data_IF_088437772740
#
_entry.id   IF_088437772740
#
_cell.length_a   1.000
_cell.length_b   1.000
_cell.length_c   1.000
_cell.angle_alpha   90.00
_cell.angle_beta   90.00
_cell.angle_gamma   90.00
#
_symmetry.space_group_name_H-M   'P 1'
#
loop_
_entity.id
_entity.type
_entity.pdbx_description
1 polymer ?
#
# COMPACT_ATOMS: atom_id res chain seq x y z
N UNK A 1 -45.47 -3.57 -49.95
CA UNK A 1 -43.94 -3.81 -49.58
C UNK A 1 -43.79 -3.24 -48.66
N UNK A 2 -44.18 -3.90 -47.39
CA UNK A 2 -43.15 -3.25 -46.25
C UNK A 2 -41.90 -3.87 -45.87
N UNK A 3 -40.97 -2.85 -45.95
CA UNK A 3 -39.37 -2.79 -45.88
C UNK A 3 -38.90 -2.80 -44.15
N UNK A 4 -39.00 -3.91 -43.51
CA UNK A 4 -38.53 -4.31 -42.73
C UNK A 4 -36.81 -3.97 -42.38
N UNK A 5 -36.61 -2.87 -41.60
CA UNK A 5 -34.83 -2.59 -41.68
C UNK A 5 -35.03 -3.06 -40.12
N UNK A 6 -33.89 -4.27 -39.90
CA UNK A 6 -33.39 -4.96 -38.96
C UNK A 6 -32.44 -3.80 -38.39
N UNK A 7 -32.29 -3.21 -37.42
CA UNK A 7 -31.53 -2.41 -36.85
C UNK A 7 -30.65 -3.74 -35.80
N UNK A 8 -29.24 -3.77 -36.77
CA UNK A 8 -28.54 -4.91 -35.63
C UNK A 8 -27.85 -4.02 -34.43
N UNK A 9 -28.20 -4.24 -33.60
CA UNK A 9 -27.45 -3.25 -32.46
C UNK A 9 -26.38 -3.58 -32.26
N UNK A 10 -24.78 -3.50 -32.49
CA UNK A 10 -23.77 -4.02 -32.01
C UNK A 10 -23.25 -3.86 -30.71
N UNK A 11 -23.44 -4.48 -29.57
CA UNK A 11 -22.92 -3.70 -28.41
C UNK A 11 -21.90 -4.07 -28.76
N UNK A 12 -20.88 -3.25 -28.62
CA UNK A 12 -19.08 -2.94 -28.73
C UNK A 12 -19.09 -3.36 -26.83
N UNK A 13 -18.72 -5.00 -27.05
CA UNK A 13 -18.31 -5.00 -25.82
C UNK A 13 -16.90 -4.80 -25.30
N UNK A 14 -17.01 -3.49 -25.03
CA UNK A 14 -15.50 -2.97 -23.82
C UNK A 14 -14.68 -4.21 -23.50
N UNK A 15 -13.87 -4.55 -24.18
CA UNK A 15 -13.05 -5.22 -22.99
C UNK A 15 -12.44 -4.65 -21.78
N UNK A 16 -13.01 -5.27 -21.01
CA UNK A 16 -12.06 -4.55 -19.43
C UNK A 16 -10.39 -5.30 -19.87
N UNK A 17 -9.77 -4.68 -20.49
CA UNK A 17 -8.31 -5.37 -20.72
C UNK A 17 -8.33 -5.65 -18.75
N UNK A 18 -7.93 -6.41 -18.38
CA UNK A 18 -7.29 -6.47 -16.70
C UNK A 18 -5.72 -6.24 -16.73
N UNK A 19 -5.34 -5.24 -16.35
CA UNK A 19 -4.71 -4.62 -15.48
C UNK A 19 -3.03 -5.60 -15.39
N UNK A 20 -2.42 -6.60 -16.42
CA UNK A 20 -1.36 -7.08 -16.06
C UNK A 20 -0.42 -6.37 -15.31
N UNK A 21 0.19 -7.27 -14.31
CA UNK A 21 1.01 -6.70 -13.03
C UNK A 21 2.18 -6.29 -14.66
N UNK A 22 2.45 -4.94 -14.31
CA UNK A 22 3.50 -4.23 -15.07
C UNK A 22 4.95 -4.72 -14.28
N UNK A 23 6.01 -5.46 -15.01
CA UNK A 23 7.53 -5.27 -14.35
C UNK A 23 8.28 -4.49 -15.12
N UNK A 24 9.29 -3.79 -14.14
CA UNK A 24 9.80 -2.77 -14.91
C UNK A 24 11.07 -2.75 -13.73
N UNK A 25 12.38 -3.10 -14.56
CA UNK A 25 13.58 -2.84 -14.02
C UNK A 25 14.23 -1.59 -14.44
N UNK A 26 14.94 -1.15 -13.45
CA UNK A 26 15.57 0.20 -13.60
C UNK A 26 17.13 -0.09 -13.01
N UNK A 27 18.22 0.31 -13.40
CA UNK A 27 20.14 0.01 -13.60
C UNK A 27 20.67 1.97 -14.03
N UNK A 28 20.97 1.91 -12.08
CA UNK A 28 21.53 2.96 -11.58
C UNK A 28 22.80 2.85 -12.04
N UNK A 29 23.71 3.53 -12.99
CA UNK A 29 25.35 3.32 -12.83
C UNK A 29 26.13 4.07 -13.94
N UNK A 30 26.80 3.00 -14.35
CA UNK A 30 28.17 3.63 -15.48
C UNK A 30 27.36 3.84 -16.53
N UNK A 31 27.80 4.58 -17.58
CA UNK A 31 27.84 4.72 -19.22
C UNK A 31 27.80 3.58 -19.52
N UNK A 32 29.40 3.02 -19.18
CA UNK A 32 30.11 1.71 -20.26
C UNK A 32 29.19 0.58 -19.54
N UNK A 33 28.40 0.67 -18.89
CA UNK A 33 28.03 -0.63 -17.93
C UNK A 33 26.18 -1.01 -17.85
N UNK A 34 25.53 -0.09 -18.70
CA UNK A 34 24.38 -0.08 -18.81
C UNK A 34 24.10 -1.70 -19.14
N UNK A 35 22.63 -2.32 -18.53
CA UNK A 35 21.96 -3.23 -18.76
C UNK A 35 21.08 -3.13 -20.09
N UNK A 36 21.48 -4.07 -21.34
CA UNK A 36 20.83 -4.27 -22.46
C UNK A 36 19.37 -5.35 -21.95
N UNK A 37 18.68 -4.74 -22.95
CA UNK A 37 17.52 -5.76 -23.02
C UNK A 37 16.51 -5.26 -21.86
N UNK A 38 15.40 -4.40 -22.14
CA UNK A 38 14.30 -4.35 -21.04
C UNK A 38 14.38 -3.77 -19.58
N UNK A 39 15.73 -2.98 -19.80
CA UNK A 39 15.96 -2.67 -18.78
C UNK A 39 16.02 -0.71 -18.72
N UNK A 40 15.69 0.21 -17.36
CA UNK A 40 15.63 1.67 -18.08
C UNK A 40 17.11 1.77 -17.13
N UNK A 41 17.80 2.32 -18.23
CA UNK A 41 19.53 2.67 -18.15
C UNK A 41 19.32 3.64 -17.04
N UNK A 42 19.78 4.22 -16.08
CA UNK A 42 20.06 5.91 -15.44
C UNK A 42 21.44 5.92 -15.23
N UNK A 43 21.82 7.02 -15.86
CA UNK A 43 23.72 6.74 -16.08
C UNK A 43 23.82 8.31 -15.30
N UNK A 44 24.62 7.86 -14.30
CA UNK A 44 24.88 9.32 -13.37
C UNK A 44 26.10 9.62 -13.92
N UNK A 45 26.96 9.38 -14.81
CA UNK A 45 28.20 9.93 -15.26
C UNK A 45 28.14 10.24 -16.79
N UNK A 46 28.92 11.57 -17.39
CA UNK A 46 29.02 11.66 -18.43
C UNK A 46 29.09 10.70 -19.84
N UNK A 47 28.56 10.73 -20.63
CA UNK A 47 27.54 11.50 -20.75
C UNK A 47 26.27 10.98 -19.86
N UNK A 48 25.65 11.84 -19.27
CA UNK A 48 24.48 11.22 -18.00
C UNK A 48 23.22 11.51 -18.90
N UNK A 49 22.18 10.32 -18.32
CA UNK A 49 21.48 10.12 -18.94
C UNK A 49 20.52 9.77 -17.49
N UNK A 50 20.02 11.52 -16.67
CA UNK A 50 19.25 11.36 -15.36
C UNK A 50 17.78 11.29 -15.35
N UNK A 51 17.23 11.17 -16.81
CA UNK A 51 16.15 10.99 -16.54
C UNK A 51 15.29 10.05 -17.86
N UNK A 52 13.80 9.47 -17.59
CA UNK A 52 13.70 8.10 -18.74
C UNK A 52 11.87 9.02 -19.14
N UNK A 53 11.98 8.63 -19.78
CA UNK A 53 10.50 9.91 -20.28
C UNK A 53 9.28 8.95 -20.31
N UNK A 54 9.93 7.24 -20.99
CA UNK A 54 8.90 6.83 -20.75
C UNK A 54 9.18 5.07 -20.62
N UNK A 55 9.48 4.71 -19.66
CA UNK A 55 9.75 3.28 -19.09
C UNK A 55 9.05 2.24 -19.57
N UNK A 56 10.28 1.11 -20.01
CA UNK A 56 10.03 -0.04 -21.12
C UNK A 56 9.52 -1.09 -19.35
N UNK A 57 8.14 -2.43 -19.77
CA UNK A 57 8.64 -3.19 -18.93
C UNK A 57 9.64 -4.09 -19.14
N UNK A 58 9.58 -5.00 -18.36
CA UNK A 58 10.19 -6.53 -18.76
C UNK A 58 9.85 -7.38 -20.00
N UNK A 59 8.70 -6.82 -20.97
CA UNK A 59 8.19 -7.52 -22.00
C UNK A 59 8.52 -6.19 -23.24
N UNK A 60 8.94 -5.97 -23.12
CA UNK A 60 9.71 -4.29 -23.55
C UNK A 60 8.49 -3.46 -24.42
N UNK A 61 7.55 -3.68 -23.43
CA UNK A 61 6.52 -2.61 -23.89
C UNK A 61 6.63 -1.21 -23.16
N UNK A 62 5.93 -0.35 -23.71
CA UNK A 62 6.21 1.41 -23.14
C UNK A 62 4.96 1.44 -22.10
N UNK A 63 5.70 1.95 -20.94
CA UNK A 63 4.43 1.82 -19.57
C UNK A 63 3.75 3.12 -19.43
N UNK A 64 4.63 4.24 -20.02
CA UNK A 64 3.73 5.56 -19.52
C UNK A 64 4.41 6.01 -17.69
N UNK A 65 4.84 4.97 -17.53
CA UNK A 65 5.88 5.77 -15.98
C UNK A 65 7.22 5.98 -16.66
N UNK A 66 7.46 7.53 -15.94
CA UNK A 66 8.86 8.39 -15.91
C UNK A 66 9.66 7.80 -14.83
N UNK A 67 10.64 8.26 -14.89
CA UNK A 67 12.09 8.04 -13.89
C UNK A 67 12.60 9.20 -14.00
N UNK A 68 13.15 9.81 -12.87
CA UNK A 68 14.13 10.97 -12.49
C UNK A 68 15.09 10.86 -11.14
N UNK A 69 16.47 11.13 -11.77
CA UNK A 69 17.23 10.80 -10.77
C UNK A 69 18.02 12.10 -10.43
N UNK A 70 18.84 12.68 -9.29
CA UNK A 70 19.43 13.44 -8.92
C UNK A 70 19.65 13.61 -7.76
N UNK A 71 20.66 14.81 -7.41
CA UNK A 71 21.61 14.68 -5.79
C UNK A 71 23.03 13.78 -5.98
N UNK A 72 22.83 12.90 -6.36
CA UNK A 72 23.78 11.45 -6.73
C UNK A 72 25.11 12.50 -7.14
N UNK A 73 26.35 11.53 -6.75
CA UNK A 73 27.44 12.01 -7.31
C UNK A 73 27.55 11.92 -9.04
N UNK A 74 28.21 13.09 -9.62
CA UNK A 74 28.58 12.71 -10.61
C UNK A 74 29.83 11.64 -11.30
N UNK A 75 29.48 10.73 -11.01
CA UNK A 75 30.76 9.42 -11.23
C UNK A 75 29.72 7.93 -10.76
N UNK A 76 29.54 6.95 -11.05
CA UNK A 76 29.37 5.95 -11.04
C UNK A 76 30.60 5.15 -9.70
N UNK A 77 29.60 4.30 -8.93
CA UNK A 77 30.45 2.79 -8.37
C UNK A 77 30.69 1.87 -9.63
N UNK A 78 31.93 1.26 -10.59
CA UNK A 78 31.96 0.26 -10.66
C UNK A 78 32.15 -1.06 -10.26
N UNK A 79 31.47 -1.43 -8.64
CA UNK A 79 32.65 -2.51 -7.83
C UNK A 79 31.76 -3.44 -7.45
N UNK A 80 30.77 -3.24 -7.82
CA UNK A 80 29.66 -4.71 -7.39
C UNK A 80 29.52 -5.75 -7.78
N UNK A 81 28.66 -6.87 -7.37
CA UNK A 81 28.83 -8.20 -7.77
C UNK A 81 28.79 -8.14 -8.61
N UNK A 82 29.07 -9.59 -9.64
CA UNK A 82 29.08 -9.44 -11.22
C UNK A 82 28.02 -11.02 -11.09
N UNK A 83 28.08 -11.57 -10.08
CA UNK A 83 27.34 -13.07 -9.67
C UNK A 83 26.11 -12.86 -8.84
N UNK A 84 25.01 -12.27 -8.79
CA UNK A 84 23.75 -11.81 -8.02
C UNK A 84 23.73 -13.33 -7.55
N UNK A 85 23.18 -13.69 -5.89
CA UNK A 85 22.76 -14.63 -5.51
C UNK A 85 21.73 -14.31 -4.64
N UNK A 86 20.78 -15.37 -4.40
CA UNK A 86 19.80 -15.27 -3.57
C UNK A 86 18.72 -14.36 -3.50
N UNK A 87 17.95 -13.75 -3.27
CA UNK A 87 17.03 -12.57 -3.50
C UNK A 87 17.53 -11.67 -4.29
N UNK A 88 18.80 -11.47 -4.07
CA UNK A 88 19.39 -10.72 -5.58
C UNK A 88 19.19 -11.18 -6.98
N UNK A 89 19.01 -12.35 -7.51
CA UNK A 89 19.23 -13.02 -8.35
C UNK A 89 18.02 -12.67 -9.21
N UNK A 90 16.85 -12.00 -9.10
CA UNK A 90 15.94 -11.23 -9.65
C UNK A 90 16.87 -10.78 -10.79
N UNK A 91 17.81 -9.64 -10.42
CA UNK A 91 18.54 -8.55 -11.07
C UNK A 91 19.07 -9.39 -11.82
N UNK A 92 19.55 -8.48 -13.12
CA UNK A 92 20.69 -9.24 -14.10
C UNK A 92 22.07 -9.11 -13.53
N UNK A 93 23.41 -9.77 -13.89
CA UNK A 93 24.68 -9.16 -13.20
C UNK A 93 24.93 -8.64 -14.16
N UNK A 94 24.40 -7.66 -15.17
CA UNK A 94 24.44 -6.15 -15.42
C UNK A 94 24.28 -5.27 -14.57
N UNK A 95 23.13 -5.43 -14.31
CA UNK A 95 22.55 -4.16 -12.94
C UNK A 95 23.35 -4.09 -11.95
N UNK A 96 23.76 -5.24 -11.42
CA UNK A 96 24.45 -5.10 -9.27
C UNK A 96 25.54 -5.29 -10.10
N UNK A 97 26.57 -4.95 -10.83
CA UNK A 97 27.54 -4.49 -11.13
C UNK A 97 28.20 -3.66 -10.63
N UNK A 98 27.38 -2.13 -11.04
CA UNK A 98 27.77 -1.05 -10.52
C UNK A 98 26.22 -0.32 -10.02
N UNK A 99 26.47 1.06 -9.38
CA UNK A 99 25.53 1.80 -8.61
C UNK A 99 25.88 3.41 -8.94
N UNK A 100 25.00 3.78 -8.93
CA UNK A 100 24.71 5.25 -8.53
C UNK A 100 25.22 5.59 -6.93
N UNK A 101 25.95 6.45 -6.63
CA UNK A 101 26.28 6.48 -4.69
C UNK A 101 26.28 7.90 -4.64
N UNK A 102 26.48 8.65 -3.25
CA UNK A 102 27.04 9.80 -2.97
C UNK A 102 27.59 9.63 -1.59
N UNK A 103 27.97 10.72 -1.23
CA UNK A 103 28.31 10.65 0.25
C UNK A 103 28.17 12.18 1.25
N UNK A 104 27.84 11.76 1.99
CA UNK A 104 27.95 12.78 3.60
C UNK A 104 28.90 13.35 4.38
N UNK A 105 30.00 12.15 4.25
CA UNK A 105 31.36 12.57 4.65
C UNK A 105 32.37 13.39 3.59
N UNK A 106 33.27 13.69 4.22
CA UNK A 106 34.22 14.13 3.30
C UNK A 106 35.35 12.75 2.13
N UNK A 107 34.96 13.03 1.03
CA UNK A 107 35.31 12.10 -0.40
C UNK A 107 36.73 13.12 -1.18
N UNK A 108 37.65 13.37 -0.65
CA UNK A 108 39.33 14.19 -1.13
C UNK A 108 38.12 15.91 -1.13
N UNK A 109 38.16 16.61 -2.20
CA UNK A 109 37.76 17.62 -3.05
C UNK A 109 36.17 17.71 -3.45
N UNK A 110 35.87 16.69 -3.54
CA UNK A 110 34.25 16.61 -4.15
C UNK A 110 33.51 17.16 -3.29
N UNK A 111 32.23 17.87 -3.48
CA UNK A 111 31.05 18.47 -3.06
C UNK A 111 30.51 17.56 -2.54
N UNK A 112 29.60 17.82 -1.61
CA UNK A 112 29.16 16.96 -0.63
C UNK A 112 27.57 16.66 -1.58
N UNK A 113 27.40 15.06 -1.45
CA UNK A 113 25.79 14.87 -1.86
C UNK A 113 25.20 13.72 -0.66
N UNK A 114 25.05 14.68 0.43
CA UNK A 114 24.25 13.91 1.40
C UNK A 114 22.90 13.05 0.63
N UNK A 115 22.30 13.08 -0.03
CA UNK A 115 21.18 12.59 -0.64
C UNK A 115 21.05 12.05 -2.20
N UNK A 116 21.04 10.97 -2.65
CA UNK A 116 19.61 10.66 -3.84
C UNK A 116 18.99 10.76 -3.64
N UNK A 117 17.87 11.29 -5.05
CA UNK A 117 16.54 11.12 -5.16
C UNK A 117 16.21 10.44 -6.70
N UNK A 118 15.46 9.51 -6.47
CA UNK A 118 14.84 9.12 -7.76
C UNK A 118 13.12 9.24 -7.54
N UNK A 119 12.50 10.17 -8.19
CA UNK A 119 11.25 10.14 -8.47
C UNK A 119 10.67 9.23 -10.06
N UNK A 120 9.67 8.20 -9.39
CA UNK A 120 8.76 7.87 -10.33
C UNK A 120 7.68 8.53 -10.89
N UNK A 121 7.11 9.22 -12.07
CA UNK A 121 5.88 9.18 -12.27
C UNK A 121 5.26 8.62 -13.25
N UNK A 122 4.16 9.04 -13.98
CA UNK A 122 2.77 8.69 -14.53
C UNK A 122 2.41 6.97 -14.25
N UNK A 123 2.53 7.70 -12.78
CA UNK A 123 2.03 6.22 -12.15
C UNK A 123 0.75 6.67 -11.59
N UNK A 124 -0.35 5.74 -11.24
CA UNK A 124 -1.73 5.81 -10.67
C UNK A 124 -1.87 6.49 -9.18
N UNK A 125 -2.25 7.21 -9.49
CA UNK A 125 -2.49 8.51 -8.63
C UNK A 125 -3.76 8.22 -8.07
N UNK A 126 -4.72 7.40 -8.81
CA UNK A 126 -6.01 7.23 -8.10
C UNK A 126 -5.91 6.21 -6.89
N UNK A 127 -4.92 6.04 -6.58
CA UNK A 127 -5.04 4.91 -5.70
C UNK A 127 -5.34 3.18 -6.20
N UNK A 128 -6.05 2.61 -7.29
CA UNK A 128 -6.29 1.66 -7.77
C UNK A 128 -4.99 0.49 -8.34
N UNK A 129 -4.04 1.13 -8.27
CA UNK A 129 -2.65 0.31 -8.40
C UNK A 129 -1.76 0.59 -7.17
N UNK A 130 -0.99 -0.27 -6.65
CA UNK A 130 -0.27 -0.66 -5.58
C UNK A 130 1.00 -0.94 -6.40
N UNK A 131 2.06 -0.67 -5.60
CA UNK A 131 3.17 -0.91 -6.15
C UNK A 131 4.69 -1.18 -5.49
N UNK A 132 5.03 -2.63 -5.83
CA UNK A 132 6.14 -2.91 -4.98
C UNK A 132 7.23 -2.47 -5.70
N UNK A 133 8.04 -2.08 -4.45
CA UNK A 133 9.24 -1.86 -5.07
C UNK A 133 10.46 -2.14 -4.27
N UNK A 134 11.03 -3.31 -4.67
CA UNK A 134 12.68 -4.05 -4.77
C UNK A 134 13.76 -3.46 -4.71
N UNK A 135 14.38 -2.99 -4.09
CA UNK A 135 15.86 -2.54 -4.39
C UNK A 135 17.16 -3.35 -4.02
N UNK A 136 18.46 -3.18 -5.04
CA UNK A 136 19.61 -3.84 -4.74
C UNK A 136 20.50 -2.60 -4.92
N UNK A 137 21.67 -2.86 -4.08
CA UNK A 137 23.03 -2.39 -4.14
C UNK A 137 24.11 -3.18 -3.57
N UNK A 138 24.83 -3.22 -3.97
CA UNK A 138 26.35 -3.78 -3.59
C UNK A 138 27.60 -3.28 -3.69
N UNK A 139 28.29 -3.54 -2.97
CA UNK A 139 29.92 -2.92 -3.42
C UNK A 139 30.69 -3.95 -2.87
N UNK A 140 31.58 -4.59 -3.48
CA UNK A 140 32.63 -5.78 -3.22
C UNK A 140 33.80 -5.44 -2.29
N UNK A 141 34.27 -6.17 -1.92
CA UNK A 141 35.81 -5.95 -0.75
C UNK A 141 35.83 -4.40 -0.13
N UNK A 142 34.53 -4.79 0.59
CA UNK A 142 34.72 -2.70 1.70
C UNK A 142 35.03 -3.59 2.72
N UNK A 143 35.63 -3.02 3.66
CA UNK A 143 36.01 -3.31 5.05
C UNK A 143 34.92 -2.67 5.60
N UNK A 144 34.76 -1.62 5.70
CA UNK A 144 34.10 -0.82 6.51
C UNK A 144 31.94 -1.11 5.69
N UNK A 145 31.09 -0.77 7.27
CA UNK A 145 29.63 -0.62 6.70
C UNK A 145 29.09 0.09 5.92
N UNK A 146 28.56 0.18 5.01
CA UNK A 146 27.96 1.30 3.75
C UNK A 146 26.22 1.25 4.08
N UNK A 147 25.92 0.82 5.14
CA UNK A 147 24.41 1.03 5.27
C UNK A 147 23.72 2.17 4.79
N UNK A 148 22.61 1.92 3.64
CA UNK A 148 22.16 2.85 3.02
C UNK A 148 20.45 3.04 3.88
N UNK A 149 20.00 3.83 3.39
CA UNK A 149 18.99 4.07 4.03
C UNK A 149 18.10 4.45 2.94
N UNK A 150 16.86 3.85 2.53
CA UNK A 150 16.15 4.46 1.72
C UNK A 150 14.64 5.24 2.14
N UNK A 151 13.99 6.20 2.38
CA UNK A 151 13.26 7.39 2.07
C UNK A 151 12.04 6.96 1.29
N UNK A 152 11.43 6.19 1.37
CA UNK A 152 9.67 5.77 -0.04
C UNK A 152 8.82 6.42 0.41
N UNK A 153 8.30 7.54 -0.77
CA UNK A 153 7.24 8.24 -0.13
C UNK A 153 6.22 7.98 -1.41
N UNK A 154 4.96 7.86 -1.03
CA UNK A 154 3.71 8.46 -2.24
C UNK A 154 2.77 8.90 -1.06
N UNK A 155 1.60 8.59 -0.91
CA UNK A 155 0.76 8.32 -0.25
C UNK A 155 1.06 8.49 1.49
N UNK A 156 1.57 7.62 1.21
CA UNK A 156 2.56 6.72 2.82
C UNK A 156 4.01 6.92 2.55
N UNK A 157 4.56 6.93 3.92
CA UNK A 157 6.04 6.76 3.55
C UNK A 157 6.65 5.92 4.31
N UNK A 158 7.57 5.02 3.84
CA UNK A 158 8.55 3.97 4.37
C UNK A 158 9.99 4.15 5.04
N UNK A 159 10.91 3.32 5.20
CA UNK A 159 11.92 3.42 5.51
C UNK A 159 12.19 2.46 5.03
N UNK A 160 13.37 1.43 4.10
CA UNK A 160 13.97 0.27 4.39
C UNK A 160 15.55 0.78 5.07
N UNK A 161 16.77 -0.31 5.14
CA UNK A 161 17.86 -0.43 5.54
C UNK A 161 18.54 -1.46 4.67
N UNK A 162 19.72 -1.06 3.82
CA UNK A 162 20.28 -1.74 3.05
C UNK A 162 21.91 -1.92 3.74
N UNK A 163 22.12 -2.87 3.88
CA UNK A 163 24.50 -3.29 3.85
C UNK A 163 24.64 -3.34 2.71
N UNK A 164 25.37 -2.20 1.50
CA UNK A 164 25.77 -2.88 0.60
C UNK A 164 27.33 -3.34 0.37
N UNK A 165 27.82 -3.18 1.74
CA UNK A 165 29.39 -3.66 1.72
C UNK A 165 29.23 -5.18 0.97
N UNK A 166 30.05 -5.44 0.39
CA UNK A 166 30.22 -7.02 0.20
C UNK A 166 28.63 -7.68 0.04
N UNK A 167 27.59 -6.92 -0.42
CA UNK A 167 26.18 -7.39 -0.36
C UNK A 167 26.42 -8.19 -2.07
N UNK A 168 25.84 -9.51 -1.79
CA UNK A 168 25.62 -10.10 -3.39
C UNK A 168 23.95 -10.65 -3.51
N UNK A 169 23.39 -10.63 -2.34
CA UNK A 169 22.13 -11.86 -2.24
C UNK A 169 21.19 -10.76 -1.92
N UNK A 170 20.92 -9.49 -0.94
CA UNK A 170 20.28 -9.01 -0.09
C UNK A 170 19.91 -8.26 -1.21
N UNK A 171 18.10 -8.27 -0.82
CA UNK A 171 17.38 -6.61 -1.36
C UNK A 171 16.77 -6.24 -0.35
N UNK A 172 16.15 -4.83 -0.17
CA UNK A 172 14.60 -4.58 0.33
C UNK A 172 14.02 -4.27 -0.12
N UNK A 173 12.49 -4.67 0.20
CA UNK A 173 11.35 -4.46 -0.93
C UNK A 173 10.62 -3.32 0.08
N UNK A 174 9.84 -2.54 -0.53
CA UNK A 174 8.31 -1.94 0.07
C UNK A 174 7.17 -2.05 -0.91
N UNK A 175 6.42 -3.03 -0.02
CA UNK A 175 5.59 -3.56 -0.62
C UNK A 175 4.40 -2.55 -0.59
N UNK A 176 3.20 -2.50 -1.56
CA UNK A 176 1.93 -1.95 -1.75
C UNK A 176 1.74 -0.44 -1.32
N UNK A 177 3.04 0.17 -1.82
CA UNK A 177 3.20 1.68 -2.45
C UNK A 177 2.11 2.14 -3.13
N UNK A 178 1.84 2.98 -2.32
CA UNK A 178 0.39 3.54 -3.34
C UNK A 178 1.21 4.87 -3.75
N UNK A 179 1.13 5.47 -5.09
CA UNK A 179 0.95 6.41 -5.74
C UNK A 179 0.93 7.70 -4.83
N UNK A 180 1.35 9.26 -4.56
CA UNK A 180 0.73 10.64 -4.58
C UNK A 180 -0.47 10.51 -5.40
N UNK A 181 -1.41 11.59 -5.00
CA UNK A 181 -1.95 12.24 -6.06
C UNK A 181 -1.85 12.65 -6.95
N UNK A 182 -0.47 13.08 -7.36
CA UNK A 182 -0.17 13.45 -8.85
C UNK A 182 0.58 12.58 -9.58
N UNK A 183 0.36 11.17 -8.96
CA UNK A 183 0.77 9.90 -9.78
C UNK A 183 2.31 9.72 -9.55
N UNK A 184 2.95 10.12 -8.31
CA UNK A 184 4.46 9.94 -8.11
C UNK A 184 4.62 8.94 -6.82
N UNK A 185 5.88 8.34 -7.12
CA UNK A 185 6.31 7.97 -5.92
C UNK A 185 7.93 8.38 -5.59
N UNK A 186 8.38 9.25 -4.62
CA UNK A 186 10.02 9.80 -4.66
C UNK A 186 10.38 8.56 -3.70
N UNK A 187 11.72 8.03 -4.17
CA UNK A 187 12.65 7.21 -3.29
C UNK A 187 14.20 8.31 -3.30
N UNK A 188 14.61 8.37 -2.03
CA UNK A 188 15.81 8.91 -1.30
C UNK A 188 16.90 8.14 -0.81
N UNK A 189 17.87 8.21 -1.48
CA UNK A 189 18.85 7.15 -1.15
C UNK A 189 19.81 7.69 -0.02
N UNK A 190 19.90 7.82 1.20
CA UNK A 190 21.10 8.37 2.18
C UNK A 190 22.32 7.53 3.06
N UNK A 191 22.80 7.92 3.78
CA UNK A 191 23.69 7.34 4.94
C UNK A 191 22.71 6.39 5.56
N UNK A 192 22.48 5.26 6.06
CA UNK A 192 21.82 4.34 6.84
C UNK A 192 22.52 5.01 8.75
N UNK A 193 21.50 4.67 9.83
CA UNK A 193 22.60 5.05 10.57
C UNK A 193 23.29 4.02 11.39
N UNK A 194 23.68 3.21 10.49
CA UNK A 194 24.68 1.96 11.27
C UNK A 194 26.08 2.21 9.88
N UNK A 195 26.12 2.85 8.95
CA UNK A 195 27.08 3.32 8.13
C UNK A 195 28.62 3.89 8.79
N UNK A 196 29.66 3.25 8.35
CA UNK A 196 30.98 3.52 9.45
C UNK A 196 31.64 3.89 8.53
N UNK A 197 31.69 3.77 7.28
CA UNK A 197 32.76 4.82 6.17
C UNK A 197 32.94 5.98 6.87
N UNK A 198 34.22 6.02 7.05
CA UNK A 198 34.45 8.01 6.81
C UNK A 198 33.32 8.84 6.06
N UNK A 199 33.13 8.12 4.73
CA UNK A 199 33.16 9.49 3.69
C UNK A 199 31.26 9.32 3.84
N UNK A 200 30.78 8.09 4.66
CA UNK A 200 29.36 7.92 4.81
C UNK A 200 29.03 7.58 3.62
N UNK A 201 29.12 7.05 2.58
CA UNK A 201 28.72 6.75 1.34
C UNK A 201 27.28 5.96 1.06
N UNK A 202 26.52 6.26 0.13
CA UNK A 202 25.40 5.49 0.26
C UNK A 202 25.39 5.17 -1.79
N UNK A 203 24.31 4.28 -1.76
CA UNK A 203 24.29 3.27 -2.86
C UNK A 203 22.99 3.41 -3.11
N UNK A 204 23.07 3.60 -4.83
CA UNK A 204 21.76 2.80 -5.40
C UNK A 204 22.03 2.11 -6.55
N UNK A 205 21.78 0.60 -6.70
CA UNK A 205 22.25 0.16 -8.24
C UNK A 205 20.95 -0.55 -9.09
N UNK A 206 20.28 -1.34 -8.83
CA UNK A 206 19.43 -1.69 -9.47
C UNK A 206 17.84 -1.65 -8.77
N UNK A 207 16.55 -1.03 -9.14
CA UNK A 207 15.49 -1.07 -8.81
C UNK A 207 14.37 -2.55 -9.58
N UNK A 208 13.62 -2.96 -9.13
CA UNK A 208 12.54 -3.47 -9.55
C UNK A 208 11.06 -2.73 -8.86
N UNK A 209 10.34 -2.12 -10.05
CA UNK A 209 9.25 -1.67 -9.07
C UNK A 209 8.03 -2.30 -10.23
N UNK A 210 7.24 -3.62 -9.47
CA UNK A 210 5.91 -4.17 -10.05
C UNK A 210 4.73 -3.58 -9.86
N UNK A 211 3.77 -3.31 -10.41
CA UNK A 211 2.65 -2.84 -10.36
C UNK A 211 1.77 -3.96 -9.94
N UNK A 212 1.19 -3.89 -9.00
CA UNK A 212 -0.45 -4.95 -8.79
C UNK A 212 -1.77 -3.69 -8.58
N UNK A 213 -2.64 -4.75 -9.09
CA UNK A 213 -3.64 -3.63 -8.22
C UNK A 213 -3.35 -3.60 -6.83
N UNK A 214 -3.81 -2.44 -6.47
CA UNK A 214 -3.95 -2.15 -5.31
C UNK A 214 -5.23 -2.86 -5.12
N UNK A 215 -4.77 -4.04 -4.24
CA UNK A 215 -6.13 -4.89 -3.54
C UNK A 215 -7.43 -3.71 -3.05
N UNK A 216 -8.29 -3.77 -3.95
CA UNK A 216 -9.14 -2.48 -3.46
C UNK A 216 -9.99 -2.42 -2.05
N UNK A 217 -9.57 -1.45 -1.29
CA UNK A 217 -10.45 -1.32 -0.05
C UNK A 217 -11.16 -0.88 -0.78
N UNK A 218 -12.73 -1.79 -1.01
CA UNK A 218 -13.91 -1.24 -1.52
C UNK A 218 -14.32 -0.28 -1.69
N UNK A 219 -13.86 0.36 -2.52
CA UNK A 219 -14.59 2.23 -2.84
C UNK A 219 -15.10 1.86 -4.47
N UNK A 220 -15.98 2.32 -4.73
CA UNK A 220 -17.05 3.34 -5.80
C UNK A 220 -16.51 3.38 -6.89
N UNK A 221 -16.95 1.99 -7.74
CA UNK A 221 -17.61 1.97 -8.93
C UNK A 221 -19.14 1.75 -9.05
N UNK A 222 -19.88 1.53 -7.77
CA UNK A 222 -21.30 1.48 -7.88
C UNK A 222 -22.22 2.90 -7.88
N UNK A 223 -21.33 4.29 -7.72
CA UNK A 223 -22.16 5.07 -7.71
C UNK A 223 -22.94 5.91 -9.10
N UNK A 224 -22.01 5.83 -9.91
CA UNK A 224 -22.14 5.82 -11.42
C UNK A 224 -23.49 5.10 -12.29
N UNK A 225 -23.69 4.30 -11.63
CA UNK A 225 -24.24 3.04 -12.65
C UNK A 225 -25.40 2.99 -12.33
N UNK A 226 -25.96 3.12 -10.90
CA UNK A 226 -27.42 3.13 -10.20
C UNK A 226 -27.99 4.29 -10.60
N UNK A 227 -27.74 5.35 -11.37
CA UNK A 227 -28.23 6.82 -11.71
C UNK A 227 -28.98 6.37 -13.40
N UNK A 228 -28.53 5.40 -14.10
CA UNK A 228 -29.22 5.29 -15.69
C UNK A 228 -30.11 4.34 -15.77
N UNK A 229 -30.21 3.76 -14.76
CA UNK A 229 -31.59 3.29 -14.85
C UNK A 229 -32.88 3.02 -14.18
N UNK A 230 -33.44 4.37 -14.14
CA UNK A 230 -34.05 4.64 -13.66
C UNK A 230 -34.85 6.18 -14.28
N UNK A 231 -34.67 6.26 -15.96
CA UNK A 231 -35.78 7.11 -16.73
C UNK A 231 -36.24 6.80 -18.11
N UNK A 232 -37.04 6.06 -18.16
CA UNK A 232 -38.06 6.12 -19.16
C UNK A 232 -37.81 7.62 -20.05
N UNK A 233 -37.86 7.31 -21.49
CA UNK A 233 -38.22 8.58 -22.29
C UNK A 233 -39.06 9.21 -22.49
N UNK A 234 -39.60 10.39 -21.63
CA UNK A 234 -41.23 11.37 -22.53
C UNK A 234 -40.67 12.69 -21.84
N UNK A 235 -40.80 13.79 -22.56
CA UNK A 235 -40.91 14.99 -22.41
C UNK A 235 -39.66 15.89 -22.21
N UNK A 236 -39.01 16.32 -23.62
CA UNK A 236 -38.32 17.94 -24.00
C UNK A 236 -38.36 19.06 -23.06
N UNK A 237 -37.45 19.27 -23.11
CA UNK A 237 -37.12 20.91 -23.08
C UNK A 237 -37.83 21.67 -22.42
N UNK A 238 -37.13 22.42 -21.10
CA UNK A 238 -36.74 23.98 -20.94
C UNK A 238 -36.19 23.86 -19.50
N UNK A 239 -34.97 24.66 -19.66
CA UNK A 239 -34.95 25.69 -18.25
C UNK A 239 -34.59 25.41 -17.06
N UNK A 240 -33.85 24.93 -16.18
CA UNK A 240 -33.59 25.71 -15.39
C UNK A 240 -31.61 25.73 -14.89
N UNK A 241 -31.34 27.21 -14.98
CA UNK A 241 -29.74 27.36 -14.02
C UNK A 241 -30.48 27.41 -12.35
N UNK A 242 -30.40 26.31 -11.84
CA UNK A 242 -30.65 25.98 -10.60
C UNK A 242 -29.28 26.16 -9.98
N UNK A 243 -28.63 27.15 -8.67
CA UNK A 243 -27.96 26.72 -8.13
C UNK A 243 -27.06 25.63 -7.64
N UNK A 244 -26.31 25.54 -7.92
CA UNK A 244 -25.23 24.63 -7.09
C UNK A 244 -24.83 24.79 -6.10
N UNK A 245 -25.79 25.47 -4.95
CA UNK A 245 -25.85 25.52 -3.31
C UNK A 245 -25.13 23.93 -2.93
N UNK A 246 -23.73 24.44 -2.80
CA UNK A 246 -22.53 23.22 -2.09
C UNK A 246 -23.64 22.32 -0.87
N UNK A 247 -24.02 21.48 -1.38
CA UNK A 247 -24.20 20.76 0.07
C UNK A 247 -23.39 20.53 0.86
N UNK A 248 -23.21 20.73 1.75
CA UNK A 248 -21.98 20.07 2.84
C UNK A 248 -21.96 18.53 2.76
N UNK A 249 -21.04 18.07 2.32
CA UNK A 249 -21.24 16.65 2.59
C UNK A 249 -21.63 15.94 3.85
N UNK A 250 -22.87 15.23 3.93
CA UNK A 250 -23.37 14.81 5.37
C UNK A 250 -22.09 13.94 5.96
N UNK A 251 -22.51 14.28 7.34
CA UNK A 251 -20.96 13.68 8.21
C UNK A 251 -21.54 11.75 7.98
N UNK A 252 -20.46 11.03 7.65
CA UNK A 252 -21.01 9.16 7.25
C UNK A 252 -21.05 9.24 8.98
N UNK A 253 -21.47 7.86 8.51
CA UNK A 253 -22.19 7.14 10.19
C UNK A 253 -21.40 6.27 9.96
N UNK A 254 -20.39 5.47 11.26
CA UNK A 254 -19.75 4.50 11.35
C UNK A 254 -19.86 3.71 13.02
N UNK A 255 -20.03 2.65 13.23
CA UNK A 255 -20.23 1.86 13.96
C UNK A 255 -19.06 1.20 14.35
N UNK A 256 -18.42 1.49 15.52
CA UNK A 256 -16.94 0.59 15.93
C UNK A 256 -17.31 -0.56 17.06
N UNK A 257 -16.82 -1.71 16.57
CA UNK A 257 -16.62 -2.86 17.53
C UNK A 257 -14.95 -3.37 17.59
N UNK A 258 -14.99 -3.92 18.59
CA UNK A 258 -13.80 -3.89 18.88
C UNK A 258 -12.92 -3.66 20.65
N UNK A 259 -11.48 -3.69 20.72
CA UNK A 259 -11.38 -4.30 22.89
C UNK A 259 -10.31 -2.73 23.12
N UNK A 260 -9.35 -3.16 23.91
CA UNK A 260 -8.31 -2.50 23.87
C UNK A 260 -7.47 -1.56 23.23
N UNK A 261 -7.60 -2.53 22.12
CA UNK A 261 -7.26 -1.92 20.35
C UNK A 261 -7.18 -0.64 20.36
N UNK A 262 -8.96 -0.70 19.77
CA UNK A 262 -9.49 -0.07 19.42
C UNK A 262 -9.92 1.48 20.48
N UNK A 263 -9.69 1.60 21.79
CA UNK A 263 -9.92 1.84 22.51
C UNK A 263 -8.47 2.90 22.80
N UNK A 264 -7.56 2.22 22.11
CA UNK A 264 -5.97 2.76 22.89
C UNK A 264 -5.47 2.37 24.12
N UNK A 265 -6.11 1.80 25.17
CA UNK A 265 -6.00 1.49 26.24
C UNK A 265 -4.62 0.69 26.53
N UNK A 266 -4.68 -0.37 25.68
CA UNK A 266 -3.45 -1.47 25.44
C UNK A 266 -1.96 -0.86 25.61
N UNK A 267 -2.01 0.69 24.78
CA UNK A 267 -1.34 0.55 24.28
C UNK A 267 -0.65 2.16 24.22
N UNK A 268 -1.01 2.79 25.43
CA UNK A 268 -0.79 4.20 26.41
C UNK A 268 -0.79 5.13 25.20
N UNK A 269 -2.16 4.79 24.29
CA UNK A 269 -2.97 6.21 23.55
C UNK A 269 -3.40 6.83 24.67
N UNK A 270 -3.85 8.10 24.28
CA UNK A 270 -4.11 8.95 24.96
C UNK A 270 -5.89 9.40 24.30
N UNK A 271 -5.98 8.80 23.35
CA UNK A 271 -7.78 8.89 22.32
C UNK A 271 -7.28 7.89 21.77
N UNK A 272 -8.66 7.19 22.07
CA UNK A 272 -9.05 5.87 21.06
C UNK A 272 -8.75 6.34 19.29
N UNK A 273 -8.94 4.78 18.75
CA UNK A 273 -8.73 4.95 17.41
C UNK A 273 -9.92 5.98 16.64
N UNK A 274 -11.31 5.59 16.95
CA UNK A 274 -12.46 6.44 16.65
C UNK A 274 -12.46 8.05 16.58
N UNK A 275 -11.53 8.42 17.82
CA UNK A 275 -11.19 9.74 18.48
C UNK A 275 -10.49 10.22 17.64
N UNK A 276 -9.45 9.78 17.50
CA UNK A 276 -8.29 9.98 16.35
C UNK A 276 -8.80 10.36 14.93
N UNK A 277 -9.75 9.13 14.41
CA UNK A 277 -9.99 9.50 12.97
C UNK A 277 -10.91 10.91 12.79
N UNK A 278 -11.75 11.04 14.25
CA UNK A 278 -12.89 11.90 13.87
C UNK A 278 -12.03 13.55 13.30
N UNK A 279 -10.85 13.64 14.59
CA UNK A 279 -9.92 14.72 14.22
C UNK A 279 -9.18 14.97 12.91
N UNK A 280 -8.57 13.54 12.03
CA UNK A 280 -7.77 13.56 10.60
C UNK A 280 -9.14 13.99 9.85
N UNK A 281 -10.33 13.44 9.75
CA UNK A 281 -11.64 14.04 8.97
C UNK A 281 -11.48 15.40 9.03
N UNK A 282 -11.83 16.38 10.36
CA UNK A 282 -11.65 17.82 10.40
C UNK A 282 -10.64 18.33 9.99
N UNK A 283 -9.79 17.56 10.54
CA UNK A 283 -8.08 18.34 9.92
C UNK A 283 -8.28 18.39 8.25
N UNK A 284 -8.55 17.45 7.31
CA UNK A 284 -8.88 17.32 6.26
C UNK A 284 -9.95 18.11 5.69
N UNK A 285 -10.54 19.03 6.24
CA UNK A 285 -11.64 19.43 5.89
C UNK A 285 -13.17 19.01 5.58
N UNK A 286 -13.16 17.71 6.12
CA UNK A 286 -14.13 16.97 6.13
C UNK A 286 -15.44 17.14 7.34
N UNK A 287 -16.81 17.05 7.44
CA UNK A 287 -17.75 16.88 8.04
C UNK A 287 -17.18 15.94 9.08
N UNK A 288 -17.14 16.34 10.70
CA UNK A 288 -17.09 15.13 11.49
C UNK A 288 -17.72 13.96 11.75
N UNK A 289 -17.27 12.79 11.28
CA UNK A 289 -17.62 11.57 11.30
C UNK A 289 -18.40 11.40 12.45
N UNK A 290 -19.80 10.27 12.44
CA UNK A 290 -20.83 10.37 13.27
C UNK A 290 -20.19 8.82 13.98
N UNK A 291 -19.38 8.68 15.02
CA UNK A 291 -18.46 7.70 14.98
C UNK A 291 -18.68 7.13 16.83
N UNK A 292 -20.08 6.06 16.43
CA UNK A 292 -20.42 5.12 17.91
C UNK A 292 -19.60 4.06 18.15
N UNK A 293 -19.04 4.79 19.05
CA UNK A 293 -17.55 3.03 19.77
C UNK A 293 -18.65 2.09 20.70
N UNK A 294 -18.74 1.04 20.46
CA UNK A 294 -19.25 0.07 21.29
C UNK A 294 -18.17 -1.03 21.41
N UNK A 295 -16.59 -0.66 21.54
CA UNK A 295 -15.37 -1.42 21.99
C UNK A 295 -15.39 -1.82 23.19
N UNK A 296 -15.63 -3.36 24.06
CA UNK A 296 -15.11 -3.76 25.11
C UNK A 296 -13.67 -4.26 25.23
N UNK A 297 -12.91 -3.58 26.15
CA UNK A 297 -11.35 -3.96 26.24
C UNK A 297 -11.53 -5.70 27.16
N UNK A 298 -10.71 -6.40 26.42
CA UNK A 298 -10.53 -8.09 26.31
C UNK A 298 -11.39 -8.62 25.70
N UNK A 299 -12.45 -7.80 24.98
CA UNK A 299 -13.71 -9.20 24.55
C UNK A 299 -13.12 -9.08 23.25
N UNK A 300 -13.83 -10.33 22.51
CA UNK A 300 -13.81 -10.81 20.94
C UNK A 300 -14.34 -10.44 20.24
N UNK A 301 -14.86 -10.33 18.77
CA UNK A 301 -16.18 -10.47 18.30
C UNK A 301 -17.49 -11.63 18.39
N UNK A 302 -16.49 -12.65 18.96
CA UNK A 302 -18.08 -13.15 19.55
C UNK A 302 -18.80 -13.11 20.70
N UNK A 303 -17.92 -12.37 22.11
CA UNK A 303 -18.16 -11.83 22.72
C UNK A 303 -19.03 -10.42 22.56
N UNK A 304 -19.13 -9.84 21.47
CA UNK A 304 -19.72 -8.97 20.42
C UNK A 304 -20.84 -9.30 20.15
N UNK A 305 -21.05 -10.30 19.23
CA UNK A 305 -22.22 -10.79 18.72
C UNK A 305 -23.28 -11.48 19.63
N UNK A 306 -22.87 -11.90 20.92
CA UNK A 306 -23.62 -12.28 21.84
C UNK A 306 -23.99 -11.71 22.68
N UNK A 307 -23.43 -10.65 23.37
CA UNK A 307 -23.98 -9.73 24.41
C UNK A 307 -24.00 -8.04 24.18
N UNK A 308 -23.47 -7.72 23.06
CA UNK A 308 -23.56 -5.83 22.29
C UNK A 308 -23.67 -5.37 21.28
N UNK A 309 -24.83 -6.52 20.67
CA UNK A 309 -25.64 -6.17 19.19
C UNK A 309 -26.54 -4.91 19.60
N UNK A 310 -27.42 -5.28 20.72
CA UNK A 310 -28.12 -4.17 21.09
C UNK A 310 -27.36 -2.41 20.73
N UNK A 311 -25.83 -2.40 20.93
CA UNK A 311 -25.82 -0.97 20.58
C UNK A 311 -25.87 -0.39 18.31
N UNK A 312 -26.08 -1.37 18.17
CA UNK A 312 -26.75 -1.36 16.57
C UNK A 312 -27.55 -0.36 16.42
N UNK A 313 -28.62 -0.20 17.43
CA UNK A 313 -29.97 0.25 17.20
C UNK A 313 -30.11 1.62 17.71
N UNK A 314 -28.47 2.32 18.38
CA UNK A 314 -28.45 3.32 19.00
C UNK A 314 -27.29 4.34 18.61
N UNK A 315 -27.41 5.40 18.84
CA UNK A 315 -26.49 6.52 18.33
C UNK A 315 -26.23 7.48 16.89
N UNK A 316 -27.32 7.12 16.28
CA UNK A 316 -27.74 7.69 15.02
C UNK A 316 -29.47 7.69 14.85
N UNK A 317 -30.26 8.16 14.53
CA UNK A 317 -31.14 8.48 14.05
C UNK A 317 -32.25 6.51 13.78
N UNK A 318 -33.60 6.58 14.20
CA UNK A 318 -34.08 5.55 13.68
C UNK A 318 -34.47 5.23 12.03
N UNK A 319 -34.23 6.53 11.85
CA UNK A 319 -34.64 6.52 10.22
C UNK A 319 -32.61 6.68 9.03
N UNK A 320 -31.92 6.78 9.92
CA UNK A 320 -30.68 6.34 9.50
C UNK A 320 -30.00 5.30 9.56
N UNK A 321 -29.05 5.04 8.51
CA UNK A 321 -28.36 4.25 8.25
C UNK A 321 -26.50 4.07 8.65
N UNK A 322 -25.83 2.89 9.23
CA UNK A 322 -24.60 2.81 9.05
C UNK A 322 -24.00 2.76 7.83
N UNK A 323 -23.05 3.69 7.29
CA UNK A 323 -22.67 3.65 6.36
C UNK A 323 -21.19 2.74 6.34
N UNK A 324 -20.34 2.46 7.19
CA UNK A 324 -19.72 1.62 7.91
C UNK A 324 -19.60 0.99 9.26
N UNK A 325 -19.56 -0.58 9.11
CA UNK A 325 -18.77 -0.93 10.25
C UNK A 325 -17.23 -1.52 10.74
N UNK A 326 -16.97 -1.45 11.51
CA UNK A 326 -15.80 -1.44 11.88
C UNK A 326 -15.39 -2.81 12.57
N UNK A 327 -14.62 -3.68 12.61
CA UNK A 327 -15.05 -5.27 13.21
C UNK A 327 -13.19 -5.09 13.26
N UNK A 328 -12.77 -5.19 14.46
CA UNK A 328 -11.71 -5.41 15.50
C UNK A 328 -11.63 -6.70 16.12
N UNK A 329 -10.68 -7.82 16.04
CA UNK A 329 -10.85 -9.02 16.92
C UNK A 329 -10.20 -8.83 17.97
N UNK A 330 -9.93 -10.01 18.89
CA UNK A 330 -9.21 -10.17 19.86
C UNK A 330 -8.03 -10.87 19.29
N UNK A 331 -6.83 -9.82 19.78
CA UNK A 331 -5.80 -9.92 18.60
C UNK A 331 -5.09 -11.41 18.81
N UNK A 332 -5.42 -12.26 18.70
CA UNK A 332 -4.91 -13.47 18.58
C UNK A 332 -5.72 -14.71 18.08
N UNK A 333 -7.12 -14.17 17.87
CA UNK A 333 -8.18 -14.82 17.43
C UNK A 333 -7.99 -15.34 15.73
N UNK A 334 -7.46 -14.20 14.84
CA UNK A 334 -6.88 -14.77 13.37
C UNK A 334 -6.03 -15.23 13.10
N UNK A 335 -5.31 -16.03 14.36
CA UNK A 335 -3.75 -17.08 14.20
C UNK A 335 -3.85 -18.32 14.57
N UNK A 336 -3.00 -18.84 14.83
CA UNK A 336 -3.30 -20.30 14.96
C UNK A 336 -3.35 -20.58 15.82
N UNK A 337 -2.72 -19.42 17.18
CA UNK A 337 -2.87 -19.98 18.64
C UNK A 337 -4.08 -19.30 19.13
N UNK A 338 -4.88 -18.72 18.30
CA UNK A 338 -6.33 -17.88 18.87
C UNK A 338 -6.99 -19.11 18.08
N UNK A 339 -8.46 -19.14 17.46
CA UNK A 339 -9.45 -19.55 16.48
C UNK A 339 -9.61 -19.20 15.18
N UNK A 340 -9.12 -18.92 14.51
CA UNK A 340 -9.49 -18.55 12.88
C UNK A 340 -10.96 -18.62 12.34
N UNK A 341 -11.51 -20.12 12.73
CA UNK A 341 -12.95 -20.30 12.42
C UNK A 341 -13.80 -19.49 12.99
N UNK A 342 -13.46 -19.25 14.73
CA UNK A 342 -14.86 -18.22 15.07
C UNK A 342 -13.91 -17.15 14.85
N UNK A 343 -13.16 -16.52 14.51
CA UNK A 343 -12.78 -15.18 13.65
C UNK A 343 -13.46 -14.72 12.57
N UNK A 344 -13.42 -15.58 11.38
CA UNK A 344 -14.84 -15.56 9.88
C UNK A 344 -15.79 -16.14 10.46
N UNK A 345 -16.59 -16.92 11.33
CA UNK A 345 -17.91 -16.53 12.00
C UNK A 345 -18.34 -15.08 12.23
N UNK A 346 -17.46 -14.70 13.68
CA UNK A 346 -17.34 -13.66 14.14
C UNK A 346 -17.55 -12.58 13.59
N UNK A 347 -16.75 -12.32 12.16
CA UNK A 347 -16.75 -10.91 11.74
C UNK A 347 -17.56 -10.75 10.71
N UNK A 348 -18.46 -12.23 9.94
CA UNK A 348 -19.23 -12.41 9.52
C UNK A 348 -20.96 -11.71 9.73
N UNK A 349 -20.73 -12.60 11.21
CA UNK A 349 -22.04 -12.40 12.12
C UNK A 349 -22.01 -11.38 12.12
N UNK A 350 -21.29 -10.33 13.27
CA UNK A 350 -21.14 -9.05 13.16
C UNK A 350 -22.01 -8.07 11.97
N UNK A 351 -20.98 -8.19 11.01
CA UNK A 351 -21.61 -7.75 9.66
C UNK A 351 -22.96 -7.96 9.51
N UNK A 352 -23.67 -9.35 9.24
CA UNK A 352 -24.96 -9.64 9.10
C UNK A 352 -25.84 -8.94 10.25
N UNK A 353 -25.19 -8.87 11.47
CA UNK A 353 -25.98 -8.07 12.52
C UNK A 353 -26.30 -6.16 12.19
N UNK A 354 -25.10 -6.21 12.06
CA UNK A 354 -25.48 -4.72 11.07
C UNK A 354 -25.84 -4.31 10.17
N UNK A 355 -26.04 -5.27 8.80
CA UNK A 355 -26.67 -5.08 7.55
C UNK A 355 -27.74 -5.97 7.70
N UNK A 356 -28.37 -6.10 8.77
CA UNK A 356 -29.93 -6.28 9.22
C UNK A 356 -30.39 -4.68 9.32
N UNK A 357 -29.86 -4.29 9.68
CA UNK A 357 -30.41 -2.65 10.27
C UNK A 357 -30.20 -1.59 8.68
N UNK A 358 -28.84 -1.80 8.42
CA UNK A 358 -28.26 -1.00 7.70
C UNK A 358 -27.81 -2.10 6.04
N UNK A 359 -28.88 -1.75 5.16
CA UNK A 359 -28.79 -2.86 4.02
C UNK A 359 -27.04 -2.91 3.05
N UNK A 360 -26.88 -1.59 3.05
CA UNK A 360 -26.08 -1.00 2.20
C UNK A 360 -24.44 -0.66 3.07
N UNK A 361 -24.52 -1.03 4.37
CA UNK A 361 -23.24 -0.84 5.39
C UNK A 361 -22.20 -1.42 4.65
N UNK A 362 -20.49 -0.57 4.70
CA UNK A 362 -19.53 -1.42 4.31
C UNK A 362 -18.88 -2.23 5.52
N UNK A 363 -18.28 -3.46 5.74
CA UNK A 363 -17.67 -3.75 6.43
C UNK A 363 -16.44 -3.69 6.56
N UNK A 364 -15.57 -2.72 7.63
CA UNK A 364 -14.24 -2.54 7.50
C UNK A 364 -13.48 -3.68 8.61
N UNK A 365 -12.36 -4.07 8.09
CA UNK A 365 -11.69 -5.34 8.65
C UNK A 365 -10.83 -4.69 9.50
N UNK A 366 -10.68 -4.19 10.68
CA UNK A 366 -9.05 -3.74 11.31
C UNK A 366 -8.32 -4.25 11.95
N UNK A 367 -7.35 -5.23 10.98
CA UNK A 367 -5.84 -5.92 11.31
C UNK A 367 -5.55 -5.10 12.38
N UNK A 368 -5.21 -6.10 13.61
CA UNK A 368 -4.01 -5.89 14.62
C UNK A 368 -2.46 -5.71 14.29
N UNK A 369 -1.67 -5.73 14.97
CA UNK A 369 -0.67 -5.65 15.19
C UNK A 369 -0.03 -6.81 15.95
N UNK A 370 1.29 -7.28 15.31
CA UNK A 370 2.02 -8.35 16.19
C UNK A 370 2.46 -7.64 17.68
N UNK A 371 2.92 -8.51 18.89
CA UNK A 371 3.54 -8.09 19.62
C UNK A 371 4.75 -7.68 19.94
N UNK A 372 5.30 -6.93 20.49
CA UNK A 372 6.61 -6.45 20.13
C UNK A 372 7.34 -7.39 20.45
N UNK A 373 8.91 -7.09 20.08
CA UNK A 373 9.88 -7.89 20.44
C UNK A 373 9.96 -8.32 21.62
N UNK A 374 10.67 -9.51 21.74
CA UNK A 374 10.49 -10.12 23.51
C UNK A 374 9.37 -10.72 24.40
N UNK A 375 8.30 -10.45 23.81
CA UNK A 375 6.94 -10.86 24.50
C UNK A 375 7.02 -12.78 24.17
N UNK A 376 6.50 -13.28 25.38
CA UNK A 376 6.57 -14.50 25.83
C UNK A 376 6.33 -15.64 24.47
N UNK A 377 5.31 -14.87 23.63
CA UNK A 377 5.21 -15.35 21.84
C UNK A 377 6.41 -16.36 21.21
N UNK A 378 7.58 -15.63 21.51
CA UNK A 378 8.84 -15.63 20.63
C UNK A 378 9.76 -16.06 21.26
N UNK A 379 9.62 -16.51 22.11
CA UNK A 379 10.66 -16.93 23.35
C UNK A 379 10.32 -18.39 24.10
N UNK A 380 11.51 -18.96 24.62
CA UNK A 380 11.59 -20.14 25.47
C UNK A 380 11.40 -20.95 24.08
N UNK A 381 11.35 -22.77 24.90
CA UNK A 381 11.93 -23.49 24.66
C UNK A 381 11.40 -24.02 23.67
N UNK A 382 9.72 -23.30 23.18
CA UNK A 382 8.90 -23.97 22.22
C UNK A 382 7.96 -22.95 22.02
N UNK A 383 8.25 -21.85 21.34
CA UNK A 383 7.71 -20.34 21.34
C UNK A 383 6.61 -20.44 20.40
N UNK A 384 5.41 -20.07 20.54
CA UNK A 384 4.38 -20.39 19.74
C UNK A 384 4.70 -19.42 18.46
N UNK A 385 5.20 -18.52 18.40
CA UNK A 385 5.53 -17.94 16.96
C UNK A 385 7.07 -18.05 16.95
N UNK A 386 7.93 -19.02 16.05
CA UNK A 386 9.17 -19.22 16.21
C UNK A 386 10.02 -18.34 15.05
N UNK A 387 9.52 -17.82 14.45
CA UNK A 387 9.50 -17.21 13.10
C UNK A 387 9.26 -15.59 13.90
N UNK A 388 9.09 -15.02 15.30
CA UNK A 388 8.91 -13.70 15.83
C UNK A 388 7.51 -12.97 15.62
N UNK A 389 8.33 -11.38 15.91
CA UNK A 389 6.84 -10.77 15.44
C UNK A 389 6.35 -10.77 14.08
N UNK A 390 7.30 -11.17 12.56
CA UNK A 390 7.18 -11.19 11.68
C UNK A 390 6.28 -12.26 11.23
N UNK A 391 6.27 -13.50 11.57
CA UNK A 391 5.51 -14.39 11.50
C UNK A 391 3.85 -14.29 12.54
N UNK A 392 3.76 -13.75 13.26
CA UNK A 392 2.48 -13.22 13.98
C UNK A 392 2.04 -12.04 13.37
N UNK A 393 2.85 -11.32 12.34
CA UNK A 393 1.76 -10.05 11.34
C UNK A 393 1.06 -10.82 10.54
N UNK A 394 2.27 -12.21 9.92
CA UNK A 394 1.63 -12.37 8.51
C UNK A 394 0.52 -13.48 8.44
N UNK A 395 0.35 -13.67 9.72
CA UNK A 395 -0.74 -14.63 10.24
C UNK A 395 -1.61 -13.81 10.52
N UNK A 396 -1.98 -12.83 11.70
CA UNK A 396 -3.18 -12.03 11.97
C UNK A 396 -3.70 -11.16 10.34
N UNK A 397 -2.26 -11.33 9.48
CA UNK A 397 -2.70 -10.29 8.21
C UNK A 397 -3.65 -11.29 6.84
N UNK A 398 -3.28 -12.65 6.78
CA UNK A 398 -3.66 -13.90 6.85
C UNK A 398 -5.27 -14.21 6.90
N UNK A 399 -5.53 -13.83 8.33
CA UNK A 399 -6.66 -14.39 9.08
C UNK A 399 -7.67 -12.95 9.24
N UNK A 400 -7.11 -11.81 8.70
CA UNK A 400 -7.80 -10.52 8.27
C UNK A 400 -8.76 -10.77 6.76
N UNK A 401 -7.62 -11.17 5.69
CA UNK A 401 -7.90 -10.91 4.82
C UNK A 401 -8.83 -12.13 4.19
N UNK A 402 -8.43 -13.70 5.19
CA UNK A 402 -9.25 -14.87 4.91
C UNK A 402 -11.00 -14.07 5.52
N UNK A 403 -11.12 -13.50 6.42
CA UNK A 403 -12.33 -12.27 6.84
C UNK A 403 -12.78 -12.14 5.96
N UNK A 404 -12.27 -10.87 5.27
CA UNK A 404 -12.75 -9.91 4.00
C UNK A 404 -13.26 -10.89 3.17
N UNK A 405 -12.47 -12.11 3.03
CA UNK A 405 -13.08 -12.90 1.31
C UNK A 405 -14.59 -14.05 2.11
N UNK A 406 -14.34 -13.94 3.15
CA UNK A 406 -15.32 -14.76 4.41
C UNK A 406 -16.91 -13.98 3.58
N UNK A 407 -16.76 -12.74 3.85
CA UNK A 407 -17.75 -11.57 4.22
C UNK A 407 -18.03 -11.48 2.63
N UNK A 408 -16.96 -11.35 1.62
CA UNK A 408 -17.43 -10.84 0.29
C UNK A 408 -17.93 -12.07 -0.18
N UNK A 409 -17.48 -13.33 -0.39
CA UNK A 409 -18.60 -14.57 -0.67
C UNK A 409 -19.57 -14.85 -0.11
N UNK A 410 -20.31 -13.90 0.88
CA UNK A 410 -21.75 -14.51 1.45
C UNK A 410 -22.58 -13.26 0.57
N UNK A 411 -21.67 -11.69 0.64
CA UNK A 411 -22.51 -10.59 1.19
C UNK A 411 -22.37 -10.15 -0.63
N UNK A 412 -21.11 -10.23 -1.57
CA UNK A 412 -20.66 -9.82 -2.47
C UNK A 412 -19.24 -9.48 -2.80
N UNK A 413 -19.12 -9.73 -4.10
CA UNK A 413 -17.44 -9.45 -4.06
C UNK A 413 -17.33 -7.56 -4.06
N UNK A 414 -16.29 -7.60 -3.20
CA UNK A 414 -15.83 -6.18 -2.66
C UNK A 414 -16.80 -5.50 -1.70
N UNK A 415 -17.58 -5.94 -1.16
CA UNK A 415 -18.68 -5.78 0.16
C UNK A 415 -17.50 -5.29 1.35
N UNK A 416 -16.75 -5.83 1.75
CA UNK A 416 -15.51 -5.67 2.73
C UNK A 416 -14.81 -5.12 2.59
N UNK A 417 -13.82 -3.87 3.51
CA UNK A 417 -13.18 -3.30 3.40
C UNK A 417 -11.85 -4.14 4.06
#
# INVERSE_FOLDING_TARGET
MKRFFSLALVLGLAAVQSASAATVFYDFGDSNQQTPVNYNNVVVNPPGQLSIADSVDSDGSLTGITASASGFFTGSNTGGPQTPTGDAAIFAATATRDNAFGHAGAFGANPLTPQGTVVFGGLDGSGATAYDITIFAGRNSTPNLRETQYDISGLASTSLLLEPANNTSNVVTAAGVIPSLAGTITLIAKPGPNNNSPEQFYYLGAVRLVSAPAIPEPEILHVFQCLRRALSPTFALAALVAAASSQAAEPINIIWYGNSFTNATCCGGTASVPAIFNAVAVAAGQPAPNNVNRSSNGQSLQWHLTNNTAGINGGISASDDWDYVVLQDFSTMPTHIGNLSQHLSSTLGMYNAVAARSPDVTPVLYETWARGPGHSFYTGGAPSFPGGPAQMQQELRDGYLAAQANINASAGAGTAL
#
